data_IF_242669115595
#
_entry.id   IF_242669115595
#
_cell.length_a   1.000
_cell.length_b   1.000
_cell.length_c   1.000
_cell.angle_alpha   90.00
_cell.angle_beta   90.00
_cell.angle_gamma   90.00
#
_symmetry.space_group_name_H-M   'P 1'
#
loop_
_entity.id
_entity.type
_entity.pdbx_description
1 polymer ?
#
# COMPACT_ATOMS: atom_id res chain seq x y z
N UNK A 1 18.90 -4.84 7.63
CA UNK A 1 17.70 -5.70 8.16
C UNK A 1 16.08 -4.71 8.31
N UNK A 2 15.37 -4.21 7.68
CA UNK A 2 14.56 -2.99 7.48
C UNK A 2 13.21 -3.22 6.70
N UNK A 3 12.64 -4.78 7.25
CA UNK A 3 11.68 -5.11 6.23
C UNK A 3 10.31 -4.43 7.67
N UNK A 4 9.84 -3.34 7.26
CA UNK A 4 8.72 -2.82 7.52
C UNK A 4 7.50 -3.51 7.37
N UNK A 5 7.08 -4.01 8.15
CA UNK A 5 5.85 -4.81 8.67
C UNK A 5 4.62 -3.96 7.63
N UNK A 6 3.89 -4.78 6.56
CA UNK A 6 2.84 -4.42 5.87
C UNK A 6 2.01 -3.45 6.71
N UNK A 7 1.44 -4.14 7.92
CA UNK A 7 0.35 -3.31 8.73
C UNK A 7 1.25 -1.92 9.60
N UNK A 8 2.14 -2.05 9.70
CA UNK A 8 3.08 -0.86 9.78
C UNK A 8 3.39 0.06 8.91
N UNK A 9 3.64 -0.79 7.51
CA UNK A 9 3.37 0.49 6.56
C UNK A 9 2.17 1.50 6.44
N UNK A 10 1.57 0.37 6.25
CA UNK A 10 -0.09 1.43 6.02
C UNK A 10 -0.41 2.20 7.40
N UNK A 11 -0.16 2.01 8.59
CA UNK A 11 -0.69 2.68 9.44
C UNK A 11 0.39 3.92 9.22
N UNK A 12 1.71 3.90 9.13
CA UNK A 12 2.16 5.00 8.96
C UNK A 12 1.82 5.81 7.60
N UNK A 13 1.79 5.74 6.64
CA UNK A 13 0.96 6.32 5.85
C UNK A 13 0.04 6.67 5.70
N UNK A 14 -1.32 6.12 6.53
CA UNK A 14 -2.50 6.72 7.08
C UNK A 14 -2.06 7.91 7.81
N UNK A 15 -1.37 7.93 8.71
CA UNK A 15 -0.67 9.12 9.45
C UNK A 15 -0.35 9.91 8.76
N UNK A 16 -0.05 10.18 8.05
CA UNK A 16 0.80 10.58 7.07
C UNK A 16 -0.36 11.51 6.09
N UNK A 17 -0.93 10.59 5.32
CA UNK A 17 -2.05 11.53 4.98
C UNK A 17 -3.14 12.40 5.96
N UNK A 18 -3.35 11.72 7.00
CA UNK A 18 -3.81 12.67 7.92
C UNK A 18 -3.06 13.91 8.15
N UNK A 19 -2.29 14.04 8.26
CA UNK A 19 -0.67 14.95 8.84
C UNK A 19 -1.01 16.36 7.26
N UNK A 20 -0.64 15.90 6.09
CA UNK A 20 -0.94 16.41 4.99
C UNK A 20 -2.06 16.50 4.17
N UNK A 21 -3.52 16.13 4.96
CA UNK A 21 -4.72 16.45 4.99
C UNK A 21 -5.60 16.20 3.33
N UNK A 22 -4.83 14.81 3.05
CA UNK A 22 -5.29 14.01 2.16
C UNK A 22 -6.55 13.38 1.88
N UNK A 23 -7.30 14.02 1.65
CA UNK A 23 -9.28 13.44 1.69
C UNK A 23 -9.46 12.90 0.60
N UNK A 24 -9.07 12.43 -0.47
CA UNK A 24 -9.49 11.74 -1.48
C UNK A 24 -8.60 10.45 -1.86
N UNK A 25 -9.64 9.47 -1.89
CA UNK A 25 -9.02 8.12 -2.39
C UNK A 25 -8.10 7.60 -3.21
N UNK A 26 -8.06 8.34 -4.46
CA UNK A 26 -7.67 8.38 -5.63
C UNK A 26 -6.38 9.00 -5.96
N UNK A 27 -6.09 10.21 -4.36
CA UNK A 27 -5.27 10.46 -4.40
C UNK A 27 -4.26 9.91 -3.48
N UNK A 28 -4.73 8.96 -2.36
CA UNK A 28 -4.04 7.88 -1.57
C UNK A 28 -3.61 7.22 -2.24
N UNK A 29 -4.38 6.10 -3.47
CA UNK A 29 -3.97 5.24 -3.87
C UNK A 29 -2.23 5.62 -4.50
N UNK A 30 -2.11 6.72 -5.49
CA UNK A 30 -1.49 7.06 -6.09
C UNK A 30 -0.36 7.53 -5.37
N UNK A 31 -0.14 8.16 -3.98
CA UNK A 31 0.57 8.14 -2.86
C UNK A 31 1.32 7.29 -2.50
N UNK A 32 -0.05 6.34 -1.91
CA UNK A 32 0.98 4.80 -1.66
C UNK A 32 1.76 3.89 -2.71
N UNK A 33 1.67 4.54 -3.99
CA UNK A 33 2.69 4.05 -4.75
C UNK A 33 3.80 4.28 -5.09
N UNK A 34 4.12 5.65 -4.27
CA UNK A 34 5.36 6.49 -4.37
C UNK A 34 6.29 5.77 -3.28
N UNK A 35 4.97 5.20 -2.10
CA UNK A 35 6.05 4.56 -1.28
C UNK A 35 6.43 3.06 -1.02
N UNK A 36 6.13 2.54 -1.88
CA UNK A 36 6.70 1.40 -2.74
C UNK A 36 8.01 1.31 -2.56
N UNK A 37 8.73 0.30 -2.09
CA UNK A 37 10.32 -0.05 -2.52
C UNK A 37 10.22 -1.79 -3.15
N UNK A 38 11.28 -1.91 -3.95
CA UNK A 38 11.23 -2.92 -4.38
C UNK A 38 10.85 -4.05 -4.71
N UNK A 39 10.58 -5.16 -4.05
CA UNK A 39 9.45 -6.03 -4.45
C UNK A 39 8.13 -5.61 -4.41
N UNK A 40 7.47 -4.47 -3.96
CA UNK A 40 6.66 -4.19 -3.32
C UNK A 40 6.36 -3.34 -4.60
N UNK A 41 7.12 -2.73 -5.33
CA UNK A 41 7.57 -1.88 -6.35
C UNK A 41 7.06 -3.00 -7.37
N UNK A 42 7.78 -3.83 -7.41
CA UNK A 42 7.53 -4.99 -8.49
C UNK A 42 6.56 -6.03 -8.60
N UNK A 43 5.97 -5.85 -7.61
CA UNK A 43 4.28 -6.90 -7.14
C UNK A 43 3.57 -5.68 -7.91
N UNK A 44 3.45 -4.46 -7.36
CA UNK A 44 2.28 -3.57 -8.08
C UNK A 44 2.11 -3.62 -9.52
N UNK A 45 3.45 -3.39 -10.35
CA UNK A 45 3.01 -3.27 -11.69
C UNK A 45 3.28 -4.56 -12.17
N UNK A 46 3.54 -5.30 -11.98
CA UNK A 46 3.03 -6.96 -12.21
C UNK A 46 1.33 -7.56 -11.95
N UNK A 47 0.63 -6.27 -11.79
CA UNK A 47 -0.96 -6.34 -11.43
C UNK A 47 -1.58 -6.39 -12.69
N UNK A 48 -2.64 -7.13 -12.89
CA UNK A 48 -3.51 -6.89 -14.02
C UNK A 48 -4.06 -5.34 -13.67
N UNK A 49 -3.82 -4.71 -15.29
CA UNK A 49 -5.18 -3.62 -15.42
C UNK A 49 -6.11 -3.26 -14.49
N UNK A 50 -6.73 -2.02 -13.61
CA UNK A 50 -8.10 -2.52 -13.20
C UNK A 50 -8.00 -3.11 -12.08
N UNK A 51 -6.77 -4.18 -11.43
CA UNK A 51 -6.97 -4.99 -9.97
C UNK A 51 -7.15 -3.60 -9.19
N UNK A 52 -6.35 -2.91 -9.23
CA UNK A 52 -6.87 -1.70 -8.13
C UNK A 52 -7.70 -0.20 -8.37
N UNK A 53 -8.78 -0.08 -8.18
CA UNK A 53 -9.84 0.68 -8.30
C UNK A 53 -10.23 1.72 -7.21
N UNK A 54 -9.97 1.28 -5.69
CA UNK A 54 -9.73 1.98 -4.87
C UNK A 54 -8.69 1.90 -3.96
N UNK A 55 -9.01 2.75 -2.72
CA UNK A 55 -7.96 2.33 -1.73
C UNK A 55 -8.25 1.10 -0.48
N UNK A 56 -9.65 1.32 -0.61
CA UNK A 56 -9.38 -0.11 0.30
C UNK A 56 -9.26 -1.07 -0.66
N UNK A 57 -9.04 -1.19 -1.86
CA UNK A 57 -8.96 -2.80 -2.92
C UNK A 57 -7.17 -2.91 -2.82
N UNK A 58 -6.60 -1.86 -2.25
CA UNK A 58 -4.88 -1.48 -2.61
C UNK A 58 -4.58 -2.12 -1.24
N UNK A 59 -5.37 -1.70 -0.20
CA UNK A 59 -4.71 -2.11 1.37
C UNK A 59 -4.85 -3.53 1.18
N UNK A 60 -6.27 -4.07 0.99
CA UNK A 60 -6.19 -5.31 1.21
C UNK A 60 -5.42 -6.78 0.48
N UNK A 61 -5.10 -6.06 -0.92
CA UNK A 61 -4.19 -6.50 -1.95
C UNK A 61 -3.13 -6.92 -1.38
N UNK A 62 -2.42 -5.36 -0.66
CA UNK A 62 -1.27 -5.40 -0.03
C UNK A 62 -0.63 -5.98 1.34
N UNK A 63 -1.76 -6.32 2.01
CA UNK A 63 -2.02 -6.51 2.90
C UNK A 63 -1.87 -8.84 2.74
N UNK A 64 -2.72 -8.86 2.04
CA UNK A 64 -2.38 -10.34 1.49
C UNK A 64 -1.33 -10.51 0.99
N UNK A 65 -0.60 -10.01 0.14
CA UNK A 65 0.59 -10.56 -0.51
C UNK A 65 1.96 -10.30 0.21
N UNK A 66 1.98 -9.32 1.65
CA UNK A 66 2.95 -9.39 1.81
C UNK A 66 3.05 -9.51 3.54
N UNK A 67 1.55 -9.78 3.92
CA UNK A 67 1.51 -10.75 5.51
C UNK A 67 2.23 -12.13 5.55
N UNK A 68 3.07 -12.33 6.47
CA UNK A 68 3.69 -13.39 6.50
C UNK A 68 2.29 -14.38 6.46
N UNK A 69 2.68 -15.70 6.24
CA UNK A 69 1.55 -16.67 6.31
C UNK A 69 1.97 -17.00 7.65
N UNK A 70 0.56 -17.40 8.77
CA UNK A 70 0.77 -17.58 9.83
C UNK A 70 1.09 -19.30 9.79
N UNK A 71 1.86 -19.53 10.95
CA UNK A 71 2.42 -20.80 11.22
C UNK A 71 0.99 -21.34 11.83
#
# INVERSE_FOLDING_TARGET
>A
DGKVHPDEHIAAFIVACGVLGVEHEDVSVRLFVETLQDNATDWFYHLPTRTIIDWTTMRTQFEQHFKPAED
#
